data_IF_946612824233
#
_entry.id   IF_946612824233
#
_cell.length_a   1.000
_cell.length_b   1.000
_cell.length_c   1.000
_cell.angle_alpha   90.00
_cell.angle_beta   90.00
_cell.angle_gamma   90.00
#
_symmetry.space_group_name_H-M   'P 1'
#
loop_
_entity.id
_entity.type
_entity.pdbx_description
1 polymer ?
#
# COMPACT_ATOMS: atom_id res chain seq x y z
N UNK A 1 -5.22 16.02 15.87
CA UNK A 1 -3.68 15.68 16.08
C UNK A 1 -2.80 16.35 14.68
N UNK A 2 -1.39 17.17 14.97
CA UNK A 2 -1.31 17.74 13.88
C UNK A 2 0.02 16.57 13.98
N UNK A 3 0.77 16.29 12.97
CA UNK A 3 1.35 15.52 12.61
C UNK A 3 2.95 16.45 12.26
N UNK A 4 3.84 16.03 12.29
CA UNK A 4 4.92 16.73 11.29
C UNK A 4 4.85 15.84 10.22
N UNK A 5 5.91 16.35 9.20
CA UNK A 5 6.47 15.64 8.19
C UNK A 5 7.28 14.41 8.28
N UNK A 6 8.18 14.69 9.25
CA UNK A 6 8.82 13.45 9.50
C UNK A 6 8.34 11.93 9.91
N UNK A 7 7.59 12.75 10.99
CA UNK A 7 6.15 11.45 11.28
C UNK A 7 5.50 10.79 10.08
N UNK A 8 4.98 11.67 9.16
CA UNK A 8 4.41 10.98 7.91
C UNK A 8 5.08 10.20 7.20
N UNK A 9 6.66 10.44 7.44
CA UNK A 9 7.21 10.09 6.54
C UNK A 9 7.38 8.89 6.77
N UNK A 10 8.17 9.08 7.86
CA UNK A 10 8.85 7.45 9.22
C UNK A 10 7.29 6.33 9.13
N UNK A 11 6.18 6.86 9.07
CA UNK A 11 5.00 6.04 9.13
C UNK A 11 4.78 4.97 7.89
N UNK A 12 5.03 6.10 6.49
CA UNK A 12 5.00 5.82 5.07
C UNK A 12 5.66 4.77 5.05
N UNK A 13 7.31 4.53 5.68
CA UNK A 13 8.06 3.75 5.32
C UNK A 13 8.36 3.01 5.39
N UNK A 14 7.34 2.70 7.04
CA UNK A 14 7.59 1.59 7.72
C UNK A 14 6.49 0.53 7.33
N UNK A 15 5.09 1.62 6.78
CA UNK A 15 3.79 0.06 6.95
C UNK A 15 4.22 -0.49 5.44
N UNK A 16 5.06 -0.23 4.71
CA UNK A 16 5.18 -1.20 3.58
C UNK A 16 5.38 -2.39 3.71
N UNK A 17 6.44 -2.77 5.23
CA UNK A 17 6.73 -4.07 5.76
C UNK A 17 5.91 -4.53 7.02
N UNK A 18 5.07 -3.40 7.08
CA UNK A 18 4.47 -4.05 8.82
C UNK A 18 2.70 -3.58 8.94
N UNK A 19 2.50 -3.72 9.59
CA UNK A 19 0.49 -3.53 9.81
C UNK A 19 0.71 -2.06 9.88
N UNK A 20 -0.33 -1.16 9.84
CA UNK A 20 -0.66 -0.02 10.00
C UNK A 20 -0.98 0.89 10.99
N UNK A 21 -0.91 -0.02 12.61
CA UNK A 21 -1.09 -0.19 13.67
C UNK A 21 0.33 0.09 14.57
N UNK A 22 1.31 -0.95 13.78
CA UNK A 22 3.13 -1.45 14.10
C UNK A 22 3.70 0.04 13.47
N UNK A 23 2.89 0.57 12.63
CA UNK A 23 3.84 1.56 11.87
C UNK A 23 3.07 2.72 12.48
N UNK A 24 1.78 3.22 12.92
CA UNK A 24 2.17 4.71 13.57
C UNK A 24 2.39 4.29 15.10
N UNK A 25 2.78 3.23 15.91
CA UNK A 25 3.33 3.05 17.04
C UNK A 25 4.72 3.42 16.83
N UNK A 26 5.44 3.10 15.72
CA UNK A 26 6.94 2.97 15.23
C UNK A 26 7.65 4.38 14.68
N UNK A 27 6.21 5.09 13.83
CA UNK A 27 6.61 6.26 13.46
C UNK A 27 6.88 7.93 14.73
N UNK A 28 6.34 7.71 15.94
CA UNK A 28 6.38 8.72 16.99
C UNK A 28 7.49 8.21 17.62
N UNK A 29 8.62 8.94 18.41
CA UNK A 29 9.54 8.27 19.51
C UNK A 29 9.33 9.19 20.87
N UNK A 30 7.72 9.26 21.13
CA UNK A 30 7.19 9.89 22.17
C UNK A 30 5.75 8.64 22.76
N UNK A 31 5.38 9.35 23.56
CA UNK A 31 4.25 8.82 24.29
C UNK A 31 2.89 9.02 23.00
N UNK A 32 2.84 9.93 22.24
CA UNK A 32 1.98 10.07 21.47
C UNK A 32 2.04 9.63 20.31
N UNK A 33 1.28 8.57 19.64
CA UNK A 33 1.36 7.47 18.73
C UNK A 33 0.40 7.89 17.75
N UNK A 34 0.58 7.62 16.50
CA UNK A 34 -0.51 7.49 15.42
C UNK A 34 -1.38 6.43 15.66
N UNK A 35 -2.52 7.07 15.35
CA UNK A 35 -3.45 5.94 15.30
C UNK A 35 -3.75 4.90 13.88
N UNK A 36 -3.59 3.75 14.09
CA UNK A 36 -3.68 3.14 12.39
C UNK A 36 -4.79 3.59 11.75
N UNK A 37 -5.68 4.30 11.59
CA UNK A 37 -6.65 5.34 11.00
C UNK A 37 -5.88 6.17 10.36
N UNK A 38 -5.29 6.87 10.93
CA UNK A 38 -4.81 8.10 9.95
C UNK A 38 -3.65 7.37 9.23
N UNK A 39 -2.72 6.56 9.63
CA UNK A 39 -1.47 5.70 8.68
C UNK A 39 -2.64 5.13 7.25
N UNK A 40 -3.30 4.52 7.66
CA UNK A 40 -4.38 3.76 6.35
C UNK A 40 -4.64 5.04 5.36
N UNK A 41 -4.75 6.42 6.53
CA UNK A 41 -5.53 7.53 5.40
C UNK A 41 -4.30 8.11 4.68
N UNK A 42 -3.34 8.34 5.04
CA UNK A 42 -2.56 8.51 4.26
C UNK A 42 -1.90 7.65 3.40
N UNK A 43 -2.01 6.49 3.38
CA UNK A 43 -1.20 5.48 2.67
C UNK A 43 -2.32 5.40 1.29
N UNK A 44 -3.80 5.53 1.78
CA UNK A 44 -5.02 5.80 0.70
C UNK A 44 -4.74 7.24 -0.02
N UNK A 45 -4.29 7.93 0.35
CA UNK A 45 -4.25 9.20 -0.32
C UNK A 45 -2.97 9.04 -1.33
N UNK A 46 -2.27 8.32 -1.26
CA UNK A 46 -1.05 8.15 -2.27
C UNK A 46 -1.62 7.68 -4.03
N UNK A 47 -1.28 8.16 -4.88
CA UNK A 47 -1.69 8.02 -6.13
C UNK A 47 -0.21 7.61 -6.72
N UNK A 48 -0.29 5.92 -6.47
CA UNK A 48 0.05 4.56 -6.83
C UNK A 48 0.09 5.04 -8.66
N UNK A 49 0.59 5.31 -9.60
CA UNK A 49 0.69 4.51 -10.80
C UNK A 49 0.63 3.52 -10.97
N UNK A 50 -0.57 3.05 -11.41
CA UNK A 50 -0.31 1.69 -12.78
C UNK A 50 0.97 1.88 -13.44
N UNK A 51 1.81 0.87 -12.85
CA UNK A 51 3.26 0.55 -14.22
C UNK A 51 3.15 -0.43 -14.84
N UNK A 52 2.12 -0.53 -15.49
CA UNK A 52 1.77 -1.38 -16.58
C UNK A 52 2.35 -1.06 -17.45
N UNK A 53 3.57 -1.32 -18.20
CA UNK A 53 3.96 -0.69 -19.42
C UNK A 53 3.34 -0.79 -21.03
N UNK A 54 2.89 0.25 -21.80
CA UNK A 54 2.20 0.43 -22.91
C UNK A 54 3.13 -0.77 -23.96
N UNK A 55 2.89 -2.25 -23.88
CA UNK A 55 3.50 -3.06 -24.94
C UNK A 55 3.10 -2.48 -26.39
N UNK A 56 3.80 -2.37 -27.35
CA UNK A 56 3.78 -1.94 -28.86
C UNK A 56 3.74 -2.94 -29.80
N UNK A 57 4.72 -3.93 -29.20
CA UNK A 57 4.54 -5.11 -29.88
C UNK A 57 4.50 -6.64 -28.70
N UNK A 58 3.87 -7.88 -29.04
CA UNK A 58 4.02 -8.52 -27.99
C UNK A 58 5.18 -9.48 -28.34
N UNK A 59 5.60 -10.15 -27.52
CA UNK A 59 7.18 -11.03 -28.11
C UNK A 59 6.58 -12.32 -28.83
N UNK A 60 7.43 -12.18 -29.81
CA UNK A 60 7.52 -13.18 -30.86
C UNK A 60 8.02 -14.42 -30.34
N UNK A 61 7.69 -15.16 -29.88
CA UNK A 61 8.39 -16.69 -29.49
C UNK A 61 8.25 -17.67 -29.97
N UNK A 62 8.22 -18.61 -30.32
CA UNK A 62 8.16 -20.47 -30.62
C UNK A 62 7.34 -21.35 -29.57
N UNK A 63 8.05 -20.54 -28.09
CA UNK A 63 7.59 -21.55 -26.99
C UNK A 63 8.01 -20.41 -26.01
N UNK A 64 6.48 -19.90 -25.49
CA UNK A 64 6.00 -18.68 -24.12
C UNK A 64 5.90 -19.80 -23.33
N UNK A 65 7.47 -20.00 -22.14
CA UNK A 65 6.55 -20.28 -20.82
C UNK A 65 6.48 -19.01 -19.68
N UNK A 66 5.59 -18.87 -19.22
CA UNK A 66 5.07 -18.35 -18.68
C UNK A 66 4.78 -19.08 -16.85
N UNK A 67 5.74 -18.83 -15.76
CA UNK A 67 4.87 -19.13 -14.79
C UNK A 67 4.18 -18.11 -13.93
N UNK A 68 2.78 -17.99 -14.00
CA UNK A 68 2.25 -16.92 -13.21
C UNK A 68 1.95 -17.73 -11.79
N UNK A 69 2.22 -17.04 -10.51
CA UNK A 69 1.44 -17.65 -9.48
C UNK A 69 0.25 -16.68 -9.27
N UNK A 70 -0.41 -17.40 -8.96
CA UNK A 70 -2.17 -16.92 -8.23
C UNK A 70 -1.78 -16.35 -6.64
N UNK A 71 -1.40 -15.29 -6.38
CA UNK A 71 -1.58 -14.52 -5.07
C UNK A 71 -2.97 -14.39 -4.49
N UNK A 72 -3.44 -15.38 -3.63
CA UNK A 72 -4.86 -15.29 -3.14
C UNK A 72 -4.67 -13.91 -1.58
N UNK A 73 -5.24 -12.98 -1.93
CA UNK A 73 -5.29 -12.27 -0.61
C UNK A 73 -7.03 -12.33 -0.79
N UNK A 74 -7.19 -12.23 1.00
CA UNK A 74 -8.89 -12.13 0.87
C UNK A 74 -9.05 -10.58 0.81
N UNK A 75 -10.23 -10.37 0.27
CA UNK A 75 -10.98 -9.47 -0.14
C UNK A 75 -11.37 -7.80 0.85
N UNK A 76 -10.60 -7.28 0.92
CA UNK A 76 -10.31 -5.85 1.80
C UNK A 76 -11.25 -4.91 1.82
N UNK A 77 -12.05 -4.81 0.44
CA UNK A 77 -12.90 -4.08 0.23
C UNK A 77 -14.54 -4.85 -0.27
N UNK A 78 -15.66 -4.98 0.38
CA UNK A 78 -17.16 -4.70 -0.26
C UNK A 78 -17.63 -3.40 0.00
N UNK A 79 -17.17 -2.66 -1.22
CA UNK A 79 -17.79 -1.55 -1.53
C UNK A 79 -19.28 -1.38 -1.99
N UNK A 80 -20.30 -2.19 -1.91
CA UNK A 80 -22.12 -2.09 -2.36
C UNK A 80 -22.83 -2.02 -0.84
N UNK A 81 -22.47 -1.72 -0.38
CA UNK A 81 -24.44 -1.34 0.07
C UNK A 81 -25.20 -0.70 -1.42
N UNK A 82 -25.88 -1.60 -1.77
CA UNK A 82 -27.21 -1.22 -2.53
C UNK A 82 -28.43 -0.83 -2.02
N UNK A 83 -28.19 0.62 -1.61
CA UNK A 83 -29.62 1.32 -1.05
C UNK A 83 -30.19 1.11 -1.97
#
# INVERSE_FOLDING_TARGET
MRKSEDVVIEAIKHVVDTSYRISGEHATHTEDIISKQAVMKEVHSLEIPALIPFVKKKRQVKVLYINADEDHVSLQFNNKREI
#
